data_IF_952469327016
#
_entry.id   IF_952469327016
#
_cell.length_a   1.000
_cell.length_b   1.000
_cell.length_c   1.000
_cell.angle_alpha   90.00
_cell.angle_beta   90.00
_cell.angle_gamma   90.00
#
_symmetry.space_group_name_H-M   'P 1'
#
loop_
_entity.id
_entity.type
_entity.pdbx_description
1 polymer ?
#
# COMPACT_ATOMS: atom_id res chain seq x y z
N UNK A 1 -30.48 -6.97 30.91
CA UNK A 1 -31.55 -7.55 29.98
C UNK A 1 -31.28 -8.63 29.03
N UNK A 2 -31.64 -9.66 28.44
CA UNK A 2 -31.40 -10.60 27.65
C UNK A 2 -31.98 -10.34 26.55
N UNK A 3 -31.16 -9.58 25.59
CA UNK A 3 -32.10 -9.62 24.17
C UNK A 3 -32.61 -10.88 23.86
N UNK A 4 -33.63 -10.96 23.43
CA UNK A 4 -34.39 -11.98 22.63
C UNK A 4 -34.39 -11.82 21.40
N UNK A 5 -33.09 -12.51 20.88
CA UNK A 5 -32.95 -12.42 19.55
C UNK A 5 -34.01 -13.32 18.48
N UNK A 6 -34.47 -12.87 17.80
CA UNK A 6 -35.15 -13.71 16.98
C UNK A 6 -34.40 -15.40 16.86
N UNK A 7 -34.84 -16.31 16.23
CA UNK A 7 -34.37 -17.32 15.97
C UNK A 7 -33.88 -18.12 14.40
N UNK A 8 -33.07 -16.74 14.62
CA UNK A 8 -32.26 -16.45 13.12
C UNK A 8 -30.48 -17.17 13.43
N UNK A 9 -29.86 -17.60 12.82
CA UNK A 9 -28.27 -17.89 12.70
C UNK A 9 -27.72 -16.60 12.53
N UNK A 10 -28.37 -15.29 11.97
CA UNK A 10 -27.56 -13.93 12.12
C UNK A 10 -28.38 -13.23 13.22
N UNK A 11 -28.52 -13.02 14.22
CA UNK A 11 -29.50 -11.98 15.03
C UNK A 11 -29.09 -10.56 14.95
N UNK A 12 -27.90 -10.14 15.24
CA UNK A 12 -27.19 -8.92 15.12
C UNK A 12 -27.81 -8.05 13.79
N UNK A 13 -28.54 -6.85 13.90
CA UNK A 13 -28.46 -6.33 13.05
C UNK A 13 -27.55 -4.85 12.96
N UNK A 14 -27.14 -4.95 11.84
CA UNK A 14 -26.52 -2.96 11.24
C UNK A 14 -26.96 -2.85 10.19
N UNK A 15 -27.70 -0.75 10.46
CA UNK A 15 -28.32 0.01 9.30
C UNK A 15 -26.95 0.77 9.01
N UNK A 16 -27.13 0.72 7.52
CA UNK A 16 -26.20 1.42 6.57
C UNK A 16 -26.84 2.41 5.77
N UNK A 17 -26.55 3.35 5.32
CA UNK A 17 -27.41 4.68 4.89
C UNK A 17 -26.04 4.84 3.70
N UNK A 18 -26.92 4.63 1.76
CA UNK A 18 -26.18 4.94 1.31
C UNK A 18 -27.18 6.65 0.24
N UNK A 19 -26.35 7.62 -0.10
CA UNK A 19 -26.69 8.67 -1.31
C UNK A 19 -27.08 7.67 -2.51
N UNK A 20 -28.09 7.95 -3.11
CA UNK A 20 -28.31 7.60 -4.70
C UNK A 20 -26.92 6.97 -5.33
N UNK A 21 -25.88 7.52 -5.36
CA UNK A 21 -24.92 7.19 -6.28
C UNK A 21 -23.96 6.06 -5.65
N UNK A 22 -23.76 6.20 -4.29
CA UNK A 22 -23.53 5.31 -3.55
C UNK A 22 -24.35 4.18 -4.05
N UNK A 23 -25.37 4.26 -3.21
CA UNK A 23 -26.34 2.83 -4.03
C UNK A 23 -26.18 2.07 -5.08
N UNK A 24 -25.67 2.75 -6.50
CA UNK A 24 -25.43 2.95 -7.43
C UNK A 24 -24.24 2.31 -7.80
N UNK A 25 -23.34 2.71 -7.44
CA UNK A 25 -22.24 1.66 -7.38
C UNK A 25 -22.49 0.21 -6.82
N UNK A 26 -22.51 0.34 -5.53
CA UNK A 26 -23.31 -1.01 -4.56
C UNK A 26 -23.65 -2.15 -5.55
N UNK A 27 -24.80 -1.46 -6.51
CA UNK A 27 -25.42 -2.37 -7.18
C UNK A 27 -24.61 -3.02 -8.32
N UNK A 28 -23.79 -2.01 -8.58
CA UNK A 28 -23.11 -2.51 -10.15
C UNK A 28 -22.04 -3.34 -9.64
N UNK A 29 -20.85 -3.11 -8.63
CA UNK A 29 -20.17 -4.28 -8.12
C UNK A 29 -20.78 -5.39 -7.82
N UNK A 30 -22.64 -5.46 -7.08
CA UNK A 30 -22.92 -6.37 -6.94
C UNK A 30 -23.56 -7.40 -8.28
N UNK A 31 -23.68 -6.84 -9.22
CA UNK A 31 -24.24 -7.75 -11.00
C UNK A 31 -22.54 -8.05 -11.46
N UNK A 32 -21.51 -7.16 -11.25
CA UNK A 32 -20.42 -7.62 -11.48
C UNK A 32 -20.18 -9.02 -11.06
N UNK A 33 -20.09 -8.88 -9.85
CA UNK A 33 -19.58 -9.90 -8.73
C UNK A 33 -21.02 -11.28 -8.95
N UNK A 34 -21.74 -11.28 -9.82
CA UNK A 34 -22.69 -12.20 -9.57
C UNK A 34 -23.60 -12.60 -8.18
N UNK A 35 -23.67 -11.26 -7.55
CA UNK A 35 -24.08 -11.49 -5.88
C UNK A 35 -25.57 -11.27 -5.93
N UNK A 36 -26.64 -12.25 -5.44
CA UNK A 36 -27.86 -11.89 -5.60
C UNK A 36 -28.29 -11.01 -4.68
N UNK A 37 -28.27 -10.74 -3.57
CA UNK A 37 -28.44 -10.43 -2.21
C UNK A 37 -27.29 -9.31 -1.72
N UNK A 38 -28.20 -7.80 -1.60
CA UNK A 38 -27.08 -6.76 -0.71
C UNK A 38 -26.08 -7.73 0.52
N UNK A 39 -27.32 -8.43 1.40
CA UNK A 39 -26.90 -9.01 2.64
C UNK A 39 -25.32 -9.64 2.68
N UNK A 40 -25.62 -10.47 1.63
CA UNK A 40 -24.75 -11.31 1.44
C UNK A 40 -23.01 -10.50 0.97
N UNK A 41 -23.09 -9.95 0.31
CA UNK A 41 -21.86 -8.66 -0.49
C UNK A 41 -21.71 -8.56 0.94
N UNK A 42 -22.21 -7.01 1.42
CA UNK A 42 -21.81 -6.38 2.57
C UNK A 42 -21.38 -7.51 3.72
N UNK A 43 -21.85 -8.39 3.91
CA UNK A 43 -21.80 -9.59 4.92
C UNK A 43 -20.19 -9.89 4.76
N UNK A 44 -20.41 -10.45 3.82
CA UNK A 44 -18.69 -10.84 2.88
C UNK A 44 -18.08 -9.96 3.02
N UNK A 45 -17.85 -8.56 2.04
CA UNK A 45 -17.14 -7.09 2.59
C UNK A 45 -17.07 -6.45 3.76
N UNK A 46 -17.73 -6.98 4.67
CA UNK A 46 -17.64 -6.38 6.33
C UNK A 46 -16.69 -7.41 7.01
N UNK A 47 -16.77 -9.23 6.31
CA UNK A 47 -15.70 -10.12 7.37
C UNK A 47 -14.71 -10.41 6.67
N UNK A 48 -14.50 -10.28 5.26
CA UNK A 48 -13.75 -11.03 4.46
C UNK A 48 -12.82 -9.69 3.65
N UNK A 49 -13.85 -8.66 3.57
CA UNK A 49 -12.93 -6.97 2.41
C UNK A 49 -12.11 -6.89 3.39
N UNK A 50 -10.61 -7.25 3.06
CA UNK A 50 -9.59 -6.54 3.35
C UNK A 50 -9.20 -5.20 3.70
N UNK A 51 -8.98 -4.58 4.32
CA UNK A 51 -8.84 -3.36 5.02
C UNK A 51 -7.33 -3.45 4.54
N UNK A 52 -7.16 -2.48 3.25
CA UNK A 52 -5.87 -2.21 2.77
C UNK A 52 -5.03 -0.83 3.21
N UNK A 53 -4.16 -1.23 4.87
CA UNK A 53 -4.00 -0.46 4.88
C UNK A 53 -2.25 0.07 4.40
N UNK A 54 -1.98 0.77 3.35
CA UNK A 54 -1.07 1.27 2.83
C UNK A 54 -0.45 2.16 3.73
N UNK A 55 0.86 0.83 4.68
CA UNK A 55 1.67 1.87 5.28
C UNK A 55 3.02 2.67 4.89
N UNK A 56 2.83 3.96 4.54
CA UNK A 56 4.08 4.31 3.59
C UNK A 56 5.11 4.78 4.88
N UNK A 57 5.54 4.15 5.86
CA UNK A 57 6.62 4.14 6.17
C UNK A 57 7.74 3.69 5.80
N UNK A 58 8.22 3.11 4.98
CA UNK A 58 9.26 2.76 3.64
C UNK A 58 8.97 3.88 3.14
N UNK A 59 8.38 4.89 2.40
CA UNK A 59 8.70 5.99 1.91
C UNK A 59 9.48 7.02 2.56
N UNK A 60 9.51 6.59 3.85
CA UNK A 60 10.16 7.48 4.74
C UNK A 60 11.76 7.26 4.72
N UNK A 61 12.15 6.25 4.93
CA UNK A 61 13.90 5.80 4.88
C UNK A 61 14.23 6.40 3.38
N UNK A 62 13.57 6.10 2.41
CA UNK A 62 13.53 6.50 1.16
C UNK A 62 13.87 7.80 0.76
N UNK A 63 12.77 8.95 1.59
CA UNK A 63 13.21 10.12 1.74
C UNK A 63 14.45 10.90 2.03
N UNK A 64 14.96 10.43 3.38
CA UNK A 64 16.05 10.37 4.34
C UNK A 64 17.18 10.01 3.60
N UNK A 65 17.54 9.13 2.78
CA UNK A 65 18.31 8.66 2.26
C UNK A 65 18.76 10.17 0.32
N UNK A 66 17.39 10.41 -0.10
CA UNK A 66 16.97 11.92 -0.76
C UNK A 66 18.36 12.58 -0.45
N UNK A 67 17.12 13.36 0.52
CA UNK A 67 17.88 14.44 1.26
C UNK A 67 19.09 14.78 1.52
N UNK A 68 19.75 13.07 2.15
CA UNK A 68 21.32 13.35 2.46
C UNK A 68 22.05 13.55 1.26
N UNK A 69 21.54 12.65 0.23
CA UNK A 69 22.73 13.25 -1.45
C UNK A 69 21.96 14.54 -1.52
N UNK A 70 21.02 14.97 -1.61
CA UNK A 70 20.83 16.53 -2.10
C UNK A 70 21.73 17.45 -1.65
N UNK A 71 21.76 16.84 0.38
CA UNK A 71 22.35 17.68 0.74
C UNK A 71 24.14 18.25 0.48
N UNK A 72 24.26 16.88 -0.16
CA UNK A 72 25.87 17.02 -0.13
C UNK A 72 26.36 17.33 -1.62
N UNK A 73 25.24 17.22 -2.41
CA UNK A 73 25.49 17.59 -3.95
C UNK A 73 25.74 19.04 -3.63
N UNK A 74 24.56 19.51 -3.19
CA UNK A 74 24.71 21.08 -2.72
C UNK A 74 26.00 21.83 -1.91
N UNK A 75 26.35 20.78 -1.48
CA UNK A 75 27.70 21.05 -0.79
C UNK A 75 29.11 20.69 -2.07
N UNK A 76 28.51 20.67 -2.80
CA UNK A 76 29.44 20.23 -3.37
C UNK A 76 29.56 21.41 -4.91
N UNK A 77 28.60 21.44 -5.33
CA UNK A 77 28.32 22.56 -6.14
C UNK A 77 28.49 23.92 -5.45
N UNK A 78 28.46 24.15 -3.65
CA UNK A 78 28.80 25.17 -3.52
C UNK A 78 30.31 25.50 -3.22
N UNK A 79 30.91 24.34 -2.93
CA UNK A 79 32.81 24.32 -3.12
C UNK A 79 32.83 24.47 -4.77
N UNK A 80 32.12 23.82 -5.81
CA UNK A 80 32.99 24.41 -6.99
C UNK A 80 32.59 25.72 -7.24
N UNK A 81 31.39 25.84 -6.63
CA UNK A 81 31.42 27.71 -7.02
C UNK A 81 32.04 28.90 -6.31
N UNK A 82 32.40 28.37 -5.32
CA UNK A 82 33.59 29.22 -4.39
C UNK A 82 35.49 28.72 -5.10
N UNK A 83 35.18 27.82 -5.50
CA UNK A 83 37.11 27.31 -6.35
C UNK A 83 37.13 27.22 -7.28
N UNK A 84 36.21 27.36 -8.17
CA UNK A 84 36.05 26.55 -9.66
C UNK A 84 36.80 25.54 -10.30
N UNK A 85 36.70 24.79 -9.00
CA UNK A 85 37.18 23.40 -9.14
C UNK A 85 36.37 22.21 -8.37
N UNK A 86 36.42 21.10 -8.43
CA UNK A 86 35.51 20.09 -8.43
C UNK A 86 36.74 19.35 -7.92
N UNK A 87 36.50 18.39 -6.85
CA UNK A 87 38.12 17.02 -6.80
C UNK A 87 37.37 15.88 -7.31
N UNK A 88 37.96 15.16 -7.25
CA UNK A 88 37.85 13.56 -7.73
C UNK A 88 36.78 12.86 -6.72
N UNK A 89 37.45 12.98 -5.13
CA UNK A 89 36.83 12.68 -3.76
C UNK A 89 35.34 13.10 -3.48
N UNK A 90 35.12 14.49 -3.97
CA UNK A 90 33.77 14.78 -3.94
C UNK A 90 32.67 13.90 -5.06
N UNK A 91 33.44 13.52 -6.15
CA UNK A 91 32.59 12.92 -7.02
C UNK A 91 32.37 11.53 -6.79
N UNK A 92 33.58 10.88 -6.34
CA UNK A 92 33.71 9.58 -6.03
C UNK A 92 32.51 9.41 -4.66
N UNK A 93 32.74 10.80 -3.65
CA UNK A 93 31.27 10.30 -2.77
C UNK A 93 29.54 10.13 -2.69
N UNK A 94 29.57 11.17 -3.78
CA UNK A 94 27.92 11.24 -4.97
C UNK A 94 27.81 9.98 -5.31
N UNK A 95 29.19 8.82 -6.38
CA UNK A 95 28.47 8.20 -6.42
C UNK A 95 28.51 6.82 -6.27
N UNK A 96 29.46 7.00 -5.02
CA UNK A 96 28.90 5.76 -3.48
C UNK A 96 27.80 5.96 -3.22
N UNK A 97 27.38 7.23 -2.44
CA UNK A 97 25.88 7.81 -2.29
C UNK A 97 24.69 6.91 -3.15
N UNK A 98 24.64 7.45 -4.42
CA UNK A 98 23.92 6.86 -5.56
C UNK A 98 23.80 5.48 -5.77
N UNK A 99 24.90 4.74 -5.48
CA UNK A 99 24.78 3.52 -5.63
C UNK A 99 24.19 2.72 -4.42
N UNK A 100 24.79 3.27 -3.13
CA UNK A 100 24.03 2.94 -1.65
C UNK A 100 22.24 2.78 -1.61
N UNK A 101 22.19 4.09 -2.46
CA UNK A 101 20.35 4.24 -2.67
C UNK A 101 19.51 3.18 -3.97
N UNK A 102 20.66 2.89 -4.83
CA UNK A 102 20.31 1.94 -6.06
C UNK A 102 20.07 0.74 -5.31
N UNK A 103 20.89 0.28 -4.70
CA UNK A 103 20.93 -1.03 -3.79
C UNK A 103 20.07 -1.20 -2.80
N UNK A 104 19.36 0.00 -2.11
CA UNK A 104 18.25 -0.11 -0.98
C UNK A 104 17.03 0.16 -2.16
N UNK A 105 16.65 0.58 -3.02
CA UNK A 105 15.87 0.75 -3.60
C UNK A 105 15.33 -0.71 -4.56
N UNK A 106 16.79 -1.66 -5.15
CA UNK A 106 16.61 -3.14 -5.65
C UNK A 106 16.21 -4.10 -4.75
N UNK A 107 16.94 -3.80 -3.56
CA UNK A 107 16.55 -4.66 -2.27
C UNK A 107 15.01 -4.60 -1.70
N UNK A 108 14.56 -3.31 -1.73
CA UNK A 108 13.24 -2.88 -1.25
C UNK A 108 12.22 -3.54 -2.39
N UNK A 109 12.42 -3.16 -3.85
CA UNK A 109 12.03 -3.74 -4.62
C UNK A 109 11.49 -5.46 -4.58
N UNK A 110 12.70 -5.95 -4.82
CA UNK A 110 12.80 -7.76 -4.81
C UNK A 110 11.78 -8.02 -3.75
N UNK A 111 11.87 -7.70 -2.49
CA UNK A 111 11.50 -8.05 -1.44
C UNK A 111 9.77 -7.50 -1.60
N UNK A 112 8.76 -6.25 -1.60
CA UNK A 112 8.05 -5.93 -2.17
C UNK A 112 7.22 -6.83 -3.73
N UNK A 113 7.60 -7.08 -4.75
CA UNK A 113 7.80 -8.04 -5.76
C UNK A 113 7.23 -10.01 -4.68
N UNK A 114 7.83 -10.10 -4.17
CA UNK A 114 8.30 -11.53 -3.03
C UNK A 114 6.95 -11.42 -2.32
N UNK A 115 6.30 -10.30 -1.54
CA UNK A 115 5.41 -10.16 -1.07
C UNK A 115 3.52 -10.40 -1.80
N UNK A 116 4.16 -9.72 -3.21
CA UNK A 116 2.88 -9.45 -3.62
C UNK A 116 2.91 -10.96 -4.65
N UNK A 117 3.70 -11.68 -4.92
CA UNK A 117 3.84 -13.11 -5.07
C UNK A 117 3.04 -14.30 -4.13
N UNK A 118 3.57 -14.19 -3.02
CA UNK A 118 3.35 -14.77 -1.66
C UNK A 118 1.33 -14.38 -1.65
N UNK A 119 1.04 -12.92 -1.46
CA UNK A 119 -0.48 -12.70 -1.43
C UNK A 119 -1.38 -13.28 -2.45
N UNK A 120 -0.66 -13.24 -3.88
CA UNK A 120 -1.72 -13.92 -4.90
C UNK A 120 -1.68 -14.94 -4.63
N UNK A 121 -0.74 -15.85 -4.44
CA UNK A 121 -0.55 -17.67 -4.16
C UNK A 121 -1.75 -17.84 -2.89
N UNK A 122 -1.55 -16.99 -1.81
CA UNK A 122 -2.73 -16.73 -0.80
C UNK A 122 -4.11 -17.31 -1.31
N UNK A 123 -4.22 -16.01 -2.30
CA UNK A 123 -5.43 -15.41 -2.76
C UNK A 123 -6.14 -16.53 -3.57
N UNK A 124 -5.36 -16.79 -4.52
CA UNK A 124 -5.14 -18.20 -5.48
C UNK A 124 -6.15 -19.68 -4.37
N UNK A 125 -5.69 -19.83 -3.34
CA UNK A 125 -6.13 -21.15 -2.33
C UNK A 125 -7.30 -20.48 -1.77
N UNK A 126 -7.23 -19.43 -1.66
CA UNK A 126 -8.85 -18.96 -1.03
C UNK A 126 -9.61 -19.03 -1.68
N UNK A 127 -9.53 -19.43 -3.29
CA UNK A 127 -10.48 -19.24 -3.85
C UNK A 127 -11.13 -20.49 -4.73
N UNK A 128 -10.03 -21.41 -4.17
CA UNK A 128 -10.59 -22.78 -4.95
C UNK A 128 -11.66 -23.60 -4.17
N UNK A 129 -12.12 -23.18 -2.91
CA UNK A 129 -12.69 -23.52 -1.85
C UNK A 129 -14.46 -23.17 -2.18
N UNK A 130 -15.44 -23.27 -3.69
CA UNK A 130 -16.56 -23.08 -3.47
C UNK A 130 -17.22 -24.23 -4.81
#
# INVERSE_FOLDING_TARGET
MRERYENRKRPIERKVRFTPDEDRQVKMTMEEMGVKTFQSYAKNMLVQGQVVQIDFSELKDLRVAINRIGGNINQIAKHANENDLITIEEISEVVNLLSEIKDLVNAKVSSEEKRSIAQKKQIVRTYDEW
#
